data_IF_356361106860
#
_entry.id   IF_356361106860
#
_cell.length_a   1.000
_cell.length_b   1.000
_cell.length_c   1.000
_cell.angle_alpha   90.00
_cell.angle_beta   90.00
_cell.angle_gamma   90.00
#
_symmetry.space_group_name_H-M   'P 1'
#
loop_
_entity.id
_entity.type
_entity.pdbx_description
1 polymer ?
#
# COMPACT_ATOMS: atom_id res chain seq x y z
N UNK A 1 34.09 -28.29 5.25
CA UNK A 1 32.56 -27.40 5.47
C UNK A 1 31.89 -26.48 4.19
N UNK A 2 30.61 -26.91 3.82
CA UNK A 2 30.46 -26.43 2.92
C UNK A 2 29.72 -24.89 2.72
N UNK A 3 30.24 -23.62 2.18
CA UNK A 3 29.58 -22.54 2.37
C UNK A 3 28.58 -22.40 1.82
N UNK A 4 27.43 -22.19 2.80
CA UNK A 4 26.15 -21.26 2.21
C UNK A 4 25.91 -20.11 2.01
N UNK A 5 25.88 -20.21 0.85
CA UNK A 5 26.14 -18.62 0.16
C UNK A 5 24.21 -17.96 0.81
N UNK A 6 24.08 -17.17 1.70
CA UNK A 6 22.35 -16.89 2.38
C UNK A 6 22.66 -15.53 1.62
N UNK A 7 21.71 -15.51 0.10
CA UNK A 7 21.41 -14.48 -0.42
C UNK A 7 20.77 -13.52 0.66
N UNK A 8 20.95 -12.74 1.41
CA UNK A 8 20.56 -11.87 2.04
C UNK A 8 20.06 -10.86 0.78
N UNK A 9 18.47 -10.99 0.95
CA UNK A 9 17.89 -10.07 -0.12
C UNK A 9 17.55 -8.78 0.90
N UNK A 10 18.98 -7.96 0.45
CA UNK A 10 19.30 -6.56 1.08
C UNK A 10 17.93 -6.10 0.59
N UNK A 11 17.05 -5.67 1.25
CA UNK A 11 15.65 -4.58 1.12
C UNK A 11 16.60 -3.20 1.56
N UNK A 12 16.99 -3.22 0.26
CA UNK A 12 17.35 -1.57 -0.15
C UNK A 12 16.27 -0.61 1.06
N UNK A 13 16.84 -0.59 1.89
CA UNK A 13 16.36 0.71 3.05
C UNK A 13 16.32 1.92 2.43
N UNK A 14 16.06 2.33 1.72
CA UNK A 14 16.05 4.03 0.97
C UNK A 14 14.50 4.17 0.96
N UNK A 15 14.58 4.17 2.77
CA UNK A 15 14.52 5.71 3.60
C UNK A 15 12.93 6.64 3.14
N UNK A 16 12.18 5.88 3.60
CA UNK A 16 9.95 6.59 4.11
C UNK A 16 9.85 5.75 4.71
N UNK A 17 10.01 5.31 6.10
CA UNK A 17 9.29 4.23 6.99
C UNK A 17 8.85 4.78 7.64
N UNK A 18 7.50 5.28 7.77
CA UNK A 18 7.10 6.24 8.81
C UNK A 18 6.27 6.04 9.86
N UNK A 19 5.64 4.82 9.65
CA UNK A 19 4.47 4.12 11.08
C UNK A 19 4.77 3.10 11.08
N UNK A 20 5.52 2.68 12.43
CA UNK A 20 5.71 1.29 12.97
C UNK A 20 4.53 0.93 14.28
N UNK A 21 3.06 0.28 13.68
CA UNK A 21 2.22 -0.16 14.30
C UNK A 21 2.72 -1.69 15.27
N UNK A 22 2.97 -1.00 16.17
CA UNK A 22 3.52 -2.72 17.26
C UNK A 22 2.24 -3.00 17.80
N UNK A 23 1.73 -4.34 17.37
CA UNK A 23 0.74 -5.28 17.77
C UNK A 23 1.49 -6.65 18.48
N UNK A 24 1.12 -7.34 19.53
CA UNK A 24 2.12 -8.46 20.39
C UNK A 24 2.47 -9.75 19.88
N UNK A 25 2.04 -9.76 18.38
CA UNK A 25 1.90 -11.23 17.53
C UNK A 25 2.14 -10.76 16.10
N UNK A 26 1.93 -9.55 16.15
CA UNK A 26 2.09 -9.12 14.09
C UNK A 26 3.07 -7.89 14.03
N UNK A 27 3.71 -8.40 13.40
CA UNK A 27 4.76 -7.21 12.44
C UNK A 27 3.93 -6.47 11.45
N UNK A 28 3.47 -5.22 11.64
CA UNK A 28 2.96 -4.71 10.30
C UNK A 28 3.66 -3.51 9.27
N UNK A 29 4.39 -3.78 8.56
CA UNK A 29 5.47 -2.38 8.64
C UNK A 29 4.86 -2.54 6.88
N UNK A 30 4.52 -0.99 7.04
CA UNK A 30 3.68 -0.16 6.68
C UNK A 30 4.11 0.94 5.91
N UNK A 31 4.83 0.76 4.29
CA UNK A 31 5.90 0.89 4.12
C UNK A 31 5.31 2.39 3.12
N UNK A 32 3.95 2.83 3.30
CA UNK A 32 3.35 4.52 2.41
C UNK A 32 2.30 4.57 3.26
N UNK A 33 2.40 6.12 3.65
CA UNK A 33 0.67 6.49 4.20
C UNK A 33 0.07 6.06 3.58
N UNK A 34 0.16 6.29 1.92
CA UNK A 34 -0.75 5.61 1.32
C UNK A 34 -1.40 4.24 1.14
N UNK A 35 -0.55 3.47 1.35
CA UNK A 35 -0.67 1.90 1.85
C UNK A 35 -1.65 2.02 3.39
N UNK A 36 -1.39 2.69 4.08
CA UNK A 36 -2.20 2.47 5.46
C UNK A 36 -3.80 3.21 4.79
N UNK A 37 -3.90 4.45 4.50
CA UNK A 37 -5.23 4.96 3.63
C UNK A 37 -5.50 3.95 2.95
N UNK A 38 -4.97 3.28 1.70
CA UNK A 38 -5.62 2.26 1.14
C UNK A 38 -6.20 1.05 1.33
N UNK A 39 -5.87 0.81 3.15
CA UNK A 39 -5.83 -0.76 3.54
C UNK A 39 -7.16 -0.42 4.42
N UNK A 40 -7.28 0.95 4.71
CA UNK A 40 -8.46 1.31 5.71
C UNK A 40 -9.72 1.51 4.64
N UNK A 41 -9.65 2.44 4.11
CA UNK A 41 -10.38 2.42 2.71
C UNK A 41 -11.27 1.06 3.04
N UNK A 42 -10.37 -0.13 2.12
CA UNK A 42 -11.00 -1.62 2.06
C UNK A 42 -11.59 -2.34 3.09
N UNK A 43 -11.11 -1.85 4.55
CA UNK A 43 -11.80 -2.64 5.52
C UNK A 43 -13.24 -1.54 5.36
N UNK A 44 -13.10 -0.40 5.58
CA UNK A 44 -14.35 0.18 5.95
C UNK A 44 -15.42 -0.09 4.47
N UNK A 45 -15.05 -0.66 3.27
CA UNK A 45 -15.75 -0.39 2.13
C UNK A 45 -16.67 -2.19 2.11
N UNK A 46 -15.85 -3.23 3.27
CA UNK A 46 -16.17 -4.09 3.66
C UNK A 46 -17.03 -3.82 4.68
N UNK A 47 -17.10 -3.32 5.57
CA UNK A 47 -18.27 -3.11 6.94
C UNK A 47 -19.11 -2.31 6.42
N UNK A 48 -19.29 -1.33 5.30
CA UNK A 48 -20.49 -0.93 4.63
C UNK A 48 -21.26 -2.33 3.95
N UNK A 49 -20.75 -2.73 3.34
CA UNK A 49 -21.15 -4.09 2.50
C UNK A 49 -21.85 -4.87 3.94
N UNK A 50 -21.06 -4.98 4.59
CA UNK A 50 -21.28 -6.14 5.32
C UNK A 50 -22.71 -5.55 6.31
N UNK A 51 -23.06 -4.64 6.31
CA UNK A 51 -23.93 -3.91 7.90
C UNK A 51 -25.30 -3.89 6.69
N UNK A 52 -24.88 -3.24 5.38
CA UNK A 52 -25.39 -3.35 4.41
C UNK A 52 -26.66 -4.74 4.30
N UNK A 53 -25.79 -5.74 4.23
CA UNK A 53 -26.68 -6.69 4.28
C UNK A 53 -27.17 -7.07 5.43
N UNK A 54 -27.07 -7.12 6.35
CA UNK A 54 -27.45 -7.38 7.69
C UNK A 54 -28.74 -6.53 7.72
N UNK A 55 -28.52 -5.21 7.25
CA UNK A 55 -30.42 -4.09 7.10
C UNK A 55 -31.11 -5.28 6.55
N UNK A 56 -30.56 -6.02 5.22
CA UNK A 56 -31.46 -6.15 3.79
C UNK A 56 -31.69 -7.71 4.46
N UNK A 57 -31.47 -8.26 4.90
CA UNK A 57 -31.42 -9.65 5.83
C UNK A 57 -32.72 -9.38 6.90
N UNK A 58 -32.60 -8.36 7.59
CA UNK A 58 -33.65 -7.93 8.81
C UNK A 58 -34.80 -7.25 8.68
N UNK A 59 -35.74 -7.29 8.97
CA UNK A 59 -36.96 -6.05 9.41
C UNK A 59 -36.86 -4.88 9.19
N UNK A 60 -35.57 -4.53 9.13
CA UNK A 60 -35.61 -3.37 9.13
C UNK A 60 -35.54 -1.84 8.09
N UNK A 61 -36.01 -1.16 8.09
CA UNK A 61 -35.97 -0.33 6.65
C UNK A 61 -35.14 -0.36 5.64
N UNK A 62 -35.52 -0.59 4.88
CA UNK A 62 -34.51 -1.26 3.13
C UNK A 62 -33.30 -0.02 2.92
N UNK A 63 -34.39 1.13 3.26
CA UNK A 63 -33.59 2.51 2.65
C UNK A 63 -31.89 2.80 3.80
N UNK A 64 -31.74 2.09 4.81
CA UNK A 64 -30.64 2.13 5.55
C UNK A 64 -29.71 1.22 4.86
N UNK A 65 -29.86 0.18 4.40
CA UNK A 65 -29.63 -0.59 3.59
C UNK A 65 -28.94 -0.26 2.59
N UNK A 66 -29.71 0.28 1.82
CA UNK A 66 -29.35 1.08 0.35
C UNK A 66 -28.49 2.42 0.73
N UNK A 67 -28.67 3.06 1.71
CA UNK A 67 -27.46 4.22 1.80
C UNK A 67 -26.07 3.29 2.03
N UNK A 68 -25.94 2.39 2.84
CA UNK A 68 -24.68 1.35 3.34
C UNK A 68 -24.19 0.90 1.92
N UNK A 69 -25.19 0.36 1.48
CA UNK A 69 -24.16 -0.06 0.13
C UNK A 69 -23.79 0.79 -0.96
N UNK A 70 -24.74 1.93 -1.16
CA UNK A 70 -24.23 3.51 -1.85
C UNK A 70 -22.81 3.86 -1.56
N UNK A 71 -23.05 4.34 0.22
CA UNK A 71 -21.61 4.71 0.70
C UNK A 71 -20.46 3.46 0.03
N UNK A 72 -20.48 2.04 0.67
CA UNK A 72 -19.61 1.19 0.32
C UNK A 72 -18.98 1.17 -1.25
N UNK A 73 -19.94 1.56 -2.08
CA UNK A 73 -19.91 1.18 -3.67
C UNK A 73 -18.62 2.73 -3.96
N UNK A 74 -19.12 3.82 -3.47
CA UNK A 74 -18.34 5.11 -3.45
C UNK A 74 -17.32 4.90 -2.85
N UNK A 75 -16.64 4.25 -1.36
CA UNK A 75 -15.23 3.35 -1.07
C UNK A 75 -14.87 2.65 -2.33
N UNK A 76 -15.46 1.92 -2.51
CA UNK A 76 -15.09 0.45 -4.03
C UNK A 76 -14.41 1.69 -4.74
N UNK A 77 -15.19 2.91 -5.46
CA UNK A 77 -14.22 3.34 -6.53
C UNK A 77 -13.16 4.17 -6.02
N UNK A 78 -12.76 4.66 -4.64
CA UNK A 78 -12.02 5.36 -4.08
C UNK A 78 -10.32 4.46 -4.32
N UNK A 79 -10.63 3.36 -4.19
CA UNK A 79 -10.19 2.81 -4.28
C UNK A 79 -8.77 2.01 -5.49
N UNK A 80 -9.65 2.22 -6.86
CA UNK A 80 -8.60 2.61 -8.35
C UNK A 80 -8.49 4.11 -8.73
N UNK A 81 -9.64 5.06 -8.40
CA UNK A 81 -8.55 6.53 -8.19
C UNK A 81 -7.29 6.57 -7.40
N UNK A 82 -7.18 6.64 -5.95
CA UNK A 82 -6.02 6.09 -5.38
C UNK A 82 -5.07 5.48 -5.96
N UNK A 83 -5.28 4.28 -6.40
CA UNK A 83 -4.21 3.63 -7.13
C UNK A 83 -3.57 4.16 -8.53
N UNK A 84 -4.61 4.71 -9.32
CA UNK A 84 -4.19 5.88 -10.33
C UNK A 84 -3.31 6.81 -9.94
N UNK A 85 -3.58 7.57 -8.79
CA UNK A 85 -2.83 8.74 -8.38
C UNK A 85 -1.34 8.01 -8.01
N UNK A 86 -1.27 6.96 -7.30
CA UNK A 86 -0.25 6.68 -7.03
C UNK A 86 0.47 6.23 -8.17
N UNK A 87 0.57 5.88 -9.46
CA UNK A 87 1.19 5.13 -10.58
C UNK A 87 1.38 6.68 -11.56
N UNK A 88 0.27 7.55 -11.31
CA UNK A 88 0.61 8.42 -12.15
C UNK A 88 1.21 9.72 -11.50
N UNK A 89 1.23 9.51 -10.28
CA UNK A 89 2.24 10.91 -9.70
C UNK A 89 3.85 10.83 -9.52
N UNK A 90 4.30 8.94 -9.36
CA UNK A 90 5.14 8.52 -8.95
C UNK A 90 5.76 7.77 -10.40
N UNK A 91 6.50 8.27 -11.03
CA UNK A 91 8.05 8.31 -11.80
C UNK A 91 8.60 9.28 -12.28
N UNK A 92 9.55 9.50 -11.08
CA UNK A 92 10.65 10.53 -11.40
C UNK A 92 11.82 9.70 -11.29
N UNK A 93 12.19 9.12 -12.31
CA UNK A 93 13.19 8.11 -12.55
C UNK A 93 14.40 8.91 -12.25
N UNK A 94 14.79 10.00 -11.70
CA UNK A 94 15.78 10.89 -11.73
C UNK A 94 16.96 10.84 -10.83
N UNK A 95 16.97 9.31 -9.60
CA UNK A 95 17.51 9.17 -8.41
C UNK A 95 18.25 8.02 -9.04
N UNK A 96 18.21 7.08 -9.70
CA UNK A 96 19.13 5.70 -9.99
C UNK A 96 19.82 5.82 -11.00
N UNK A 97 19.80 6.72 -12.09
CA UNK A 97 20.78 6.44 -12.97
C UNK A 97 21.86 7.56 -13.01
N UNK A 98 21.73 8.50 -12.06
CA UNK A 98 22.86 9.17 -11.54
C UNK A 98 24.27 9.04 -10.97
N UNK A 99 23.27 7.18 -9.95
CA UNK A 99 24.32 6.92 -9.18
C UNK A 99 25.34 5.85 -9.25
N UNK A 100 24.57 5.54 -11.00
CA UNK A 100 24.81 4.30 -12.05
C UNK A 100 26.13 4.66 -12.40
N UNK A 101 25.69 6.19 -13.07
CA UNK A 101 26.51 6.95 -13.91
C UNK A 101 28.07 7.07 -13.23
N UNK A 102 27.68 8.07 -12.14
CA UNK A 102 29.01 8.03 -10.83
C UNK A 102 29.89 6.97 -10.58
N UNK A 103 29.73 5.67 -10.49
CA UNK A 103 30.09 4.76 -10.39
C UNK A 103 30.64 3.96 -11.64
N UNK A 104 30.14 3.80 -12.94
CA UNK A 104 31.08 3.70 -14.21
C UNK A 104 31.79 4.91 -14.41
N UNK A 105 31.41 6.21 -14.33
CA UNK A 105 32.75 7.27 -14.41
C UNK A 105 33.90 7.37 -13.35
N UNK A 106 33.57 6.49 -12.10
CA UNK A 106 34.77 6.21 -11.25
C UNK A 106 35.36 5.11 -11.46
N UNK A 107 35.18 4.34 -12.57
CA UNK A 107 35.52 2.95 -12.19
C UNK A 107 36.53 2.86 -13.94
N UNK A 108 36.31 4.29 -14.67
CA UNK A 108 36.91 4.20 -15.93
C UNK A 108 38.39 4.85 -15.40
N UNK A 109 38.49 5.39 -14.23
CA UNK A 109 39.29 6.53 -14.15
C UNK A 109 40.54 5.62 -13.35
N UNK A 110 40.91 4.93 -12.86
CA UNK A 110 42.00 4.04 -12.64
C UNK A 110 42.06 2.57 -12.42
N UNK A 111 42.37 1.83 -12.61
CA UNK A 111 43.24 1.03 -12.89
C UNK A 111 44.02 0.55 -14.06
#
# INVERSE_FOLDING_TARGET
MPKIKRNEHQIELGKDEDVIIKGRRFHVYFKNRYLLISLTNDILTGLFYIFGSIVSLTDLPAIYGTIAYLIGAIFLTIRPLLKIVRHVFIYNERKQNGEKEKNIEVSDDGE
#
